data_IF_700260597446
#
_entry.id   IF_700260597446
#
_cell.length_a   1.000
_cell.length_b   1.000
_cell.length_c   1.000
_cell.angle_alpha   90.00
_cell.angle_beta   90.00
_cell.angle_gamma   90.00
#
_symmetry.space_group_name_H-M   'P 1'
#
loop_
_entity.id
_entity.type
_entity.pdbx_description
1 polymer ?
#
# COMPACT_ATOMS: atom_id res chain seq x y z
N UNK A 1 15.15 -35.82 7.71
CA UNK A 1 14.41 -34.87 6.89
C UNK A 1 15.44 -33.37 6.56
N UNK A 2 15.89 -32.77 7.40
CA UNK A 2 16.71 -31.38 6.76
C UNK A 2 17.58 -31.39 5.78
N UNK A 3 17.99 -33.20 5.46
CA UNK A 3 19.03 -33.08 4.24
C UNK A 3 18.52 -33.29 3.20
N UNK A 4 17.30 -33.68 2.87
CA UNK A 4 16.31 -33.79 1.41
C UNK A 4 16.17 -32.86 0.88
N UNK A 5 15.97 -31.93 1.97
CA UNK A 5 15.37 -30.11 1.07
C UNK A 5 16.42 -29.92 0.35
N UNK A 6 18.15 -29.87 0.74
CA UNK A 6 19.40 -29.40 -0.27
C UNK A 6 19.24 -30.57 -1.52
N UNK A 7 18.78 -31.50 -1.64
CA UNK A 7 18.94 -32.23 -2.87
C UNK A 7 17.83 -31.78 -4.37
N UNK A 8 18.18 -32.10 -5.42
CA UNK A 8 17.82 -31.60 -6.86
C UNK A 8 16.20 -31.64 -6.51
N UNK A 9 15.79 -32.90 -6.39
CA UNK A 9 14.36 -33.13 -5.94
C UNK A 9 13.34 -31.91 -4.48
N UNK A 10 14.20 -32.02 -3.52
CA UNK A 10 13.88 -31.56 -2.63
C UNK A 10 14.18 -29.58 -3.01
N UNK A 11 14.47 -29.09 -3.58
CA UNK A 11 14.28 -27.88 -4.67
C UNK A 11 13.73 -27.47 -5.54
N UNK A 12 12.69 -29.01 -6.09
CA UNK A 12 12.22 -28.53 -7.08
C UNK A 12 10.80 -28.80 -6.35
N UNK A 13 10.18 -29.67 -5.41
CA UNK A 13 9.56 -29.67 -4.64
C UNK A 13 8.93 -28.08 -3.71
N UNK A 14 10.34 -27.62 -3.58
CA UNK A 14 10.00 -26.21 -2.63
C UNK A 14 9.65 -25.25 -4.00
N UNK A 15 10.02 -25.24 -5.26
CA UNK A 15 9.56 -24.21 -6.17
C UNK A 15 8.49 -24.58 -6.55
N UNK A 16 7.77 -25.89 -6.36
CA UNK A 16 6.17 -25.78 -6.70
C UNK A 16 5.46 -25.34 -5.51
N UNK A 17 6.10 -25.05 -4.41
CA UNK A 17 5.09 -24.86 -3.76
C UNK A 17 5.55 -23.35 -3.29
N UNK A 18 5.99 -22.61 -4.11
CA UNK A 18 6.17 -20.99 -4.50
C UNK A 18 5.80 -20.90 -5.58
N UNK A 19 5.29 -21.30 -6.51
CA UNK A 19 4.57 -21.43 -7.56
C UNK A 19 3.29 -21.69 -7.55
N UNK A 20 2.69 -22.02 -6.27
CA UNK A 20 1.33 -22.76 -5.66
C UNK A 20 1.30 -21.52 -4.25
N UNK A 21 1.95 -20.52 -4.20
CA UNK A 21 2.25 -19.80 -2.98
C UNK A 21 0.49 -19.20 -2.51
N UNK A 22 -0.53 -19.30 -3.66
CA UNK A 22 -1.49 -18.37 -3.21
C UNK A 22 -2.40 -19.52 -2.45
N UNK A 23 -1.85 -20.75 -2.19
CA UNK A 23 -2.88 -21.63 -1.72
C UNK A 23 -2.01 -21.67 -0.03
N UNK A 24 -2.86 -22.39 0.70
CA UNK A 24 -3.08 -21.92 2.09
C UNK A 24 -1.92 -23.15 2.49
N UNK A 25 -2.25 -24.27 2.24
CA UNK A 25 -1.24 -25.47 2.33
C UNK A 25 0.07 -25.25 2.05
N UNK A 26 0.67 -24.72 0.97
CA UNK A 26 1.18 -24.57 0.46
C UNK A 26 2.21 -23.47 1.16
N UNK A 27 2.09 -22.23 1.26
CA UNK A 27 2.48 -21.28 2.48
C UNK A 27 2.89 -21.62 4.17
N UNK A 28 1.17 -22.62 4.71
CA UNK A 28 2.19 -23.40 5.93
C UNK A 28 3.26 -23.75 5.70
N UNK A 29 3.66 -25.32 4.57
CA UNK A 29 4.95 -25.55 4.47
C UNK A 29 5.72 -25.16 4.25
N UNK A 30 5.49 -23.94 2.90
CA UNK A 30 7.01 -22.87 3.23
C UNK A 30 7.41 -22.32 4.94
N UNK A 31 6.63 -22.23 5.47
CA UNK A 31 6.50 -21.28 6.59
C UNK A 31 7.45 -22.28 7.81
N UNK A 32 7.45 -23.88 7.69
CA UNK A 32 7.68 -24.64 8.30
C UNK A 32 8.79 -24.96 7.94
N UNK A 33 9.53 -25.21 6.53
CA UNK A 33 10.23 -25.54 6.29
C UNK A 33 11.80 -24.33 6.68
N UNK A 34 11.37 -23.26 6.08
CA UNK A 34 12.43 -21.70 6.55
C UNK A 34 12.74 -21.66 8.22
N UNK A 35 11.82 -22.25 9.28
CA UNK A 35 12.51 -22.97 10.42
C UNK A 35 13.44 -23.64 10.52
N UNK A 36 12.87 -24.95 9.66
CA UNK A 36 14.01 -25.57 10.17
C UNK A 36 15.23 -26.28 9.32
N UNK A 37 15.53 -25.70 8.41
CA UNK A 37 16.28 -26.07 7.34
C UNK A 37 17.50 -24.67 7.50
N UNK A 38 18.92 -25.07 7.63
CA UNK A 38 20.14 -24.11 7.61
C UNK A 38 19.76 -23.38 6.27
N UNK A 39 20.09 -24.09 5.26
CA UNK A 39 20.82 -23.26 4.11
C UNK A 39 19.28 -22.70 3.69
N UNK A 40 19.85 -21.01 2.94
CA UNK A 40 18.05 -20.75 2.79
C UNK A 40 18.42 -20.24 1.52
N UNK A 41 20.13 -20.37 1.16
CA UNK A 41 20.37 -19.37 -0.26
C UNK A 41 19.46 -19.95 -1.58
N UNK A 42 18.78 -20.94 -1.78
CA UNK A 42 17.73 -21.49 -2.82
C UNK A 42 16.40 -20.45 -2.48
N UNK A 43 15.94 -20.75 -0.94
CA UNK A 43 14.61 -20.31 -0.38
C UNK A 43 14.75 -19.03 -0.97
N UNK A 44 15.77 -18.13 -0.63
CA UNK A 44 15.73 -16.79 -0.75
C UNK A 44 15.24 -16.49 -1.81
N UNK A 45 16.25 -16.93 -3.23
CA UNK A 45 16.17 -16.53 -4.76
C UNK A 45 14.96 -17.00 -5.26
N UNK A 46 14.22 -18.41 -4.52
CA UNK A 46 12.88 -18.58 -4.69
C UNK A 46 11.60 -17.80 -4.15
N UNK A 47 12.04 -17.03 -2.93
CA UNK A 47 11.44 -15.97 -2.14
C UNK A 47 11.17 -14.46 -2.76
N UNK A 48 12.26 -14.55 -3.62
CA UNK A 48 12.62 -13.23 -4.20
C UNK A 48 11.64 -13.58 -5.41
N UNK A 49 11.96 -14.91 -6.02
CA UNK A 49 11.10 -15.23 -7.33
C UNK A 49 9.42 -14.88 -7.68
N UNK A 50 8.60 -15.28 -6.06
CA UNK A 50 8.05 -15.06 -5.72
C UNK A 50 7.55 -13.85 -5.15
N UNK A 51 8.18 -13.17 -4.72
CA UNK A 51 7.82 -11.26 -4.84
C UNK A 51 7.65 -10.55 -6.27
N UNK A 52 8.01 -11.54 -7.40
CA UNK A 52 7.28 -11.17 -8.78
C UNK A 52 6.32 -10.61 -9.16
N UNK A 53 4.96 -10.77 -8.59
CA UNK A 53 3.87 -10.74 -9.09
C UNK A 53 3.53 -9.34 -9.12
N UNK A 54 4.96 -8.54 -9.29
CA UNK A 54 4.01 -6.97 -9.48
C UNK A 54 5.41 -5.99 -9.62
N UNK A 55 6.45 -6.82 -10.35
CA UNK A 55 7.77 -6.26 -10.86
C UNK A 55 7.33 -5.61 -11.51
N UNK A 56 6.81 -5.17 -12.84
CA UNK A 56 6.20 -4.70 -13.68
C UNK A 56 5.79 -3.30 -13.32
N UNK A 57 5.28 -3.73 -11.91
CA UNK A 57 4.24 -2.45 -11.13
C UNK A 57 5.13 -1.03 -10.60
N UNK A 58 5.17 -0.06 -10.75
CA UNK A 58 5.30 1.28 -10.14
C UNK A 58 5.13 1.17 -8.57
N UNK A 59 6.45 0.70 -7.56
CA UNK A 59 6.23 0.93 -6.63
C UNK A 59 5.93 2.27 -5.40
N UNK A 60 4.31 2.37 -5.08
CA UNK A 60 4.12 3.92 -4.80
C UNK A 60 5.13 4.13 -3.56
N UNK A 61 5.65 5.77 -4.06
CA UNK A 61 7.00 6.45 -2.90
C UNK A 61 5.71 7.44 -2.12
N UNK A 62 4.46 7.47 -2.07
CA UNK A 62 3.51 8.78 -1.44
C UNK A 62 4.34 10.34 -1.45
N UNK A 63 5.40 10.40 -2.71
CA UNK A 63 5.53 11.89 -2.72
C UNK A 63 4.45 12.68 -3.40
N UNK A 64 4.75 13.65 -2.59
CA UNK A 64 3.65 14.91 -3.04
C UNK A 64 3.29 15.20 -4.71
N UNK A 65 2.58 14.63 -5.71
CA UNK A 65 2.71 15.02 -6.60
C UNK A 65 3.23 13.72 -6.97
N UNK A 66 3.39 12.84 -6.93
CA UNK A 66 3.99 12.00 -7.17
C UNK A 66 3.20 10.87 -8.61
N UNK A 67 3.68 10.10 -9.39
CA UNK A 67 2.82 9.03 -10.12
C UNK A 67 1.45 8.58 -10.17
N UNK A 68 1.35 7.96 -8.94
CA UNK A 68 0.32 7.58 -8.34
C UNK A 68 -0.65 8.69 -7.70
N UNK A 69 -0.82 10.19 -7.08
CA UNK A 69 -1.99 10.95 -6.87
C UNK A 69 -1.85 11.77 -8.16
N UNK A 70 -1.00 11.60 -9.50
CA UNK A 70 -1.27 12.10 -10.76
C UNK A 70 -2.44 11.12 -11.10
N UNK A 71 -1.98 9.82 -11.39
CA UNK A 71 -3.11 8.88 -11.73
C UNK A 71 -4.09 8.94 -11.44
N UNK A 72 -4.29 9.27 -9.86
CA UNK A 72 -5.95 9.44 -9.16
C UNK A 72 -6.38 10.94 -10.20
N UNK A 73 -5.94 12.16 -9.65
CA UNK A 73 -6.17 12.56 -10.69
C UNK A 73 -6.55 13.29 -11.42
N UNK A 74 -5.51 12.12 -12.60
CA UNK A 74 -6.60 12.23 -14.10
C UNK A 74 -7.66 11.02 -14.06
N UNK A 75 -7.97 10.18 -13.25
CA UNK A 75 -9.29 9.71 -13.28
C UNK A 75 -10.32 10.47 -12.67
N UNK A 76 -9.83 11.44 -12.09
CA UNK A 76 -11.12 12.08 -11.16
C UNK A 76 -11.33 13.23 -12.30
N UNK A 77 -10.38 13.74 -12.67
CA UNK A 77 -10.68 15.02 -14.06
C UNK A 77 -11.54 13.89 -15.52
N UNK A 78 -11.19 12.91 -15.99
CA UNK A 78 -11.85 12.36 -16.55
C UNK A 78 -13.15 12.13 -16.07
N UNK A 79 -13.53 10.97 -15.17
CA UNK A 79 -14.72 10.97 -14.69
C UNK A 79 -15.92 12.54 -14.69
N UNK A 80 -14.99 13.46 -14.13
CA UNK A 80 -15.44 14.76 -13.74
C UNK A 80 -16.15 15.34 -15.40
N UNK A 81 -15.44 15.19 -16.13
CA UNK A 81 -15.47 15.41 -17.78
C UNK A 81 -16.73 14.62 -18.51
N UNK A 82 -17.11 13.28 -18.23
CA UNK A 82 -17.79 12.76 -18.72
C UNK A 82 -19.55 13.06 -17.93
N UNK A 83 -19.83 14.37 -17.07
CA UNK A 83 -21.03 14.40 -16.40
C UNK A 83 -21.22 16.09 -17.33
N UNK A 84 -22.82 16.07 -17.78
CA UNK A 84 -23.44 16.60 -18.64
C UNK A 84 -23.75 18.19 -17.46
N UNK A 85 -22.76 19.38 -17.85
CA UNK A 85 -22.78 20.42 -17.27
C UNK A 85 -23.79 21.26 -18.01
N UNK A 86 -25.17 21.71 -17.05
CA UNK A 86 -26.25 22.61 -17.61
C UNK A 86 -25.96 23.88 -18.18
N UNK A 87 -24.45 24.47 -17.69
CA UNK A 87 -24.47 25.68 -17.96
C UNK A 87 -23.55 26.02 -18.77
N UNK A 88 -22.78 25.32 -20.34
CA UNK A 88 -22.09 25.15 -20.91
C UNK A 88 -22.50 25.58 -22.43
N UNK A 89 -21.80 26.24 -22.72
CA UNK A 89 -22.42 26.83 -24.18
C UNK A 89 -21.85 25.80 -25.96
N UNK A 90 -23.10 24.91 -26.13
CA UNK A 90 -22.61 24.23 -26.99
C UNK A 90 -21.57 24.40 -28.32
N UNK A 91 -20.72 25.75 -28.29
CA UNK A 91 -19.81 26.20 -29.66
C UNK A 91 -18.44 25.94 -29.02
N UNK A 92 -18.26 25.99 -27.59
CA UNK A 92 -17.12 25.88 -27.27
C UNK A 92 -16.31 24.15 -26.55
N UNK A 93 -17.80 23.59 -26.56
CA UNK A 93 -17.54 21.93 -26.00
C UNK A 93 -17.32 21.05 -27.59
N UNK A 94 -17.44 21.69 -28.89
CA UNK A 94 -17.74 21.04 -29.88
C UNK A 94 -16.41 21.64 -29.92
N UNK A 95 -15.63 22.62 -30.27
CA UNK A 95 -14.02 22.49 -30.59
C UNK A 95 -12.87 21.86 -29.40
N UNK A 96 -13.27 21.57 -27.91
CA UNK A 96 -12.69 21.15 -27.56
C UNK A 96 -13.08 19.28 -27.73
N UNK A 97 -14.12 18.98 -28.11
CA UNK A 97 -14.34 17.77 -28.55
C UNK A 97 -13.57 17.24 -29.48
N UNK A 98 -13.57 18.24 -30.65
CA UNK A 98 -12.51 17.82 -31.62
C UNK A 98 -10.88 17.47 -31.87
N UNK A 99 -10.55 18.30 -30.83
CA UNK A 99 -9.24 18.42 -30.25
C UNK A 99 -8.90 16.55 -29.65
N UNK A 100 -10.13 16.47 -28.13
CA UNK A 100 -9.85 15.38 -27.91
C UNK A 100 -10.11 14.20 -28.47
N UNK A 101 -11.32 14.45 -30.11
CA UNK A 101 -10.94 13.26 -30.74
C UNK A 101 -9.56 12.71 -31.21
N UNK A 102 -8.97 13.64 -32.01
CA UNK A 102 -7.97 13.81 -32.50
C UNK A 102 -6.50 12.78 -31.50
N UNK A 103 -6.83 13.23 -30.28
CA UNK A 103 -6.13 12.38 -29.18
C UNK A 103 -6.55 11.56 -28.63
N UNK A 104 -7.60 11.01 -28.77
CA UNK A 104 -7.99 9.90 -28.78
C UNK A 104 -8.39 8.53 -29.92
N UNK A 105 -8.16 9.04 -30.71
CA UNK A 105 -7.71 7.76 -31.74
C UNK A 105 -6.26 7.66 -32.05
N UNK A 106 -5.44 7.85 -31.49
CA UNK A 106 -3.87 7.82 -31.42
C UNK A 106 -4.04 6.81 -30.31
N UNK A 107 -4.81 6.46 -29.25
CA UNK A 107 -4.52 6.03 -27.91
C UNK A 107 -5.58 4.20 -28.18
N UNK A 108 -6.71 5.15 -28.70
CA UNK A 108 -7.65 3.63 -28.91
C UNK A 108 -6.75 2.44 -30.36
N UNK A 109 -6.00 2.66 -30.93
CA UNK A 109 -5.13 2.02 -31.45
C UNK A 109 -4.31 0.68 -30.52
N UNK A 110 -4.67 1.09 -29.99
CA UNK A 110 -3.43 0.21 -28.52
C UNK A 110 -4.16 -0.40 -27.77
N UNK A 111 -5.34 -0.60 -27.15
CA UNK A 111 -5.92 -1.24 -26.17
C UNK A 111 -7.64 -1.65 -26.49
N UNK A 112 -8.23 -2.75 -27.06
CA UNK A 112 -9.39 -3.21 -26.90
C UNK A 112 -10.10 -3.85 -25.42
N UNK A 113 -10.78 -3.27 -25.72
CA UNK A 113 -11.73 -3.40 -24.13
C UNK A 113 -11.97 -5.22 -23.91
N UNK A 114 -12.38 -4.93 -22.56
CA UNK A 114 -12.99 -6.34 -21.83
C UNK A 114 -14.01 -5.97 -20.80
N UNK A 115 -14.51 -6.57 -20.70
CA UNK A 115 -15.62 -7.02 -19.67
C UNK A 115 -15.84 -7.91 -18.64
N UNK A 116 -15.54 -8.06 -17.34
CA UNK A 116 -14.99 -8.83 -16.36
C UNK A 116 -15.85 -10.02 -16.03
N UNK A 117 -15.66 -11.22 -15.69
CA UNK A 117 -16.29 -12.35 -15.92
C UNK A 117 -15.64 -12.92 -13.99
N UNK A 118 -16.52 -13.84 -13.98
CA UNK A 118 -16.17 -14.79 -12.28
C UNK A 118 -14.75 -14.87 -12.35
N UNK A 119 -14.19 -15.97 -13.66
CA UNK A 119 -12.73 -16.32 -13.27
C UNK A 119 -11.69 -14.99 -13.06
N UNK A 120 -12.20 -13.56 -13.93
CA UNK A 120 -10.76 -13.21 -13.81
C UNK A 120 -10.53 -12.05 -12.72
N UNK A 121 -12.18 -12.73 -11.20
CA UNK A 121 -11.61 -12.11 -9.99
C UNK A 121 -10.94 -13.12 -9.73
N UNK A 122 -10.45 -14.44 -9.65
CA UNK A 122 -9.38 -15.09 -9.13
C UNK A 122 -8.04 -14.77 -9.93
N UNK A 123 -7.50 -14.58 -11.05
CA UNK A 123 -6.80 -13.87 -12.04
C UNK A 123 -6.44 -12.36 -11.05
N UNK A 124 -7.02 -11.76 -10.79
CA UNK A 124 -7.09 -10.46 -9.82
C UNK A 124 -6.93 -10.82 -8.47
N UNK A 125 -7.01 -11.64 -8.03
CA UNK A 125 -6.61 -11.82 -6.28
C UNK A 125 -5.69 -12.73 -5.87
N UNK A 126 -5.22 -13.35 -6.80
CA UNK A 126 -3.99 -14.60 -6.75
C UNK A 126 -2.71 -13.94 -7.07
N UNK A 127 -2.49 -12.63 -7.33
CA UNK A 127 -0.98 -11.54 -6.95
C UNK A 127 -1.12 -10.87 -5.61
N UNK A 128 -2.22 -10.72 -5.47
CA UNK A 128 -2.59 -9.87 -3.53
C UNK A 128 -2.21 -11.14 -3.10
N UNK A 129 -2.89 -12.01 -2.63
CA UNK A 129 -2.59 -13.46 -1.89
C UNK A 129 -0.62 -14.12 -1.85
N UNK A 130 -0.46 -14.28 -3.52
CA UNK A 130 1.26 -14.46 -3.35
C UNK A 130 1.87 -13.61 -2.73
N UNK A 131 1.77 -12.40 -3.14
CA UNK A 131 2.72 -11.02 -2.35
C UNK A 131 2.63 -10.76 -0.92
N UNK A 132 1.46 -11.07 -0.48
CA UNK A 132 0.82 -11.16 1.09
C UNK A 132 1.81 -12.37 1.53
N UNK A 133 1.95 -13.62 1.04
CA UNK A 133 2.40 -14.59 1.66
C UNK A 133 3.76 -14.72 1.99
N UNK A 134 4.07 -14.58 0.64
CA UNK A 134 5.92 -13.84 -0.18
C UNK A 134 6.18 -12.54 1.49
N UNK A 135 5.36 -11.73 1.81
CA UNK A 135 5.99 -10.71 2.65
C UNK A 135 6.07 -11.88 3.84
N UNK A 136 4.97 -12.85 4.50
CA UNK A 136 4.55 -13.08 5.64
C UNK A 136 6.21 -14.21 5.84
N UNK A 137 6.08 -14.90 4.82
CA UNK A 137 7.57 -15.85 4.66
C UNK A 137 8.46 -15.27 4.75
N UNK A 138 9.01 -14.16 4.04
CA UNK A 138 10.41 -13.55 4.27
C UNK A 138 10.28 -12.87 5.26
N UNK A 139 9.22 -12.06 6.02
CA UNK A 139 9.04 -11.29 7.18
C UNK A 139 9.54 -12.76 8.53
N UNK A 140 9.06 -14.22 8.47
CA UNK A 140 9.50 -14.81 9.16
C UNK A 140 11.31 -15.20 9.36
N UNK A 141 11.49 -15.27 8.31
CA UNK A 141 12.92 -15.36 7.57
C UNK A 141 13.93 -14.32 8.53
N UNK A 142 13.37 -13.52 8.50
CA UNK A 142 13.72 -12.18 8.68
C UNK A 142 13.92 -11.88 10.84
N UNK A 143 12.72 -12.51 10.97
CA UNK A 143 12.42 -12.61 12.26
C UNK A 143 13.26 -13.63 13.55
N UNK A 144 13.33 -14.99 12.41
CA UNK A 144 14.30 -16.62 13.16
C UNK A 144 15.74 -15.94 12.78
N UNK A 145 16.17 -15.53 11.88
CA UNK A 145 17.09 -15.01 11.85
C UNK A 145 18.15 -13.94 11.83
N UNK A 146 17.62 -12.88 12.78
CA UNK A 146 18.10 -11.70 12.74
C UNK A 146 19.77 -11.81 13.53
N UNK A 147 19.74 -13.30 14.40
CA UNK A 147 21.07 -13.21 15.07
C UNK A 147 22.11 -13.90 14.27
N UNK A 148 21.49 -14.50 12.92
CA UNK A 148 22.59 -15.58 12.30
C UNK A 148 23.01 -14.60 10.67
N UNK A 149 22.26 -14.15 10.05
CA UNK A 149 22.30 -13.37 8.94
C UNK A 149 23.06 -12.59 9.27
N UNK A 150 24.24 -11.52 8.31
CA UNK A 150 24.55 -10.33 7.72
C UNK A 150 23.48 -9.26 7.90
N UNK A 151 23.54 -8.62 8.55
CA UNK A 151 22.96 -6.86 8.57
C UNK A 151 22.69 -6.83 7.23
N UNK A 152 23.14 -6.52 6.23
CA UNK A 152 23.53 -6.08 4.86
C UNK A 152 22.50 -7.22 4.09
N UNK A 153 21.94 -8.04 4.68
CA UNK A 153 21.15 -9.50 3.98
C UNK A 153 19.61 -8.94 4.26
N UNK A 154 19.63 -8.79 5.83
CA UNK A 154 18.18 -8.47 6.42
C UNK A 154 17.85 -7.00 5.86
N UNK A 155 19.03 -6.10 5.80
CA UNK A 155 18.07 -5.03 5.17
C UNK A 155 17.76 -5.16 3.79
N UNK A 156 17.94 -5.92 3.11
CA UNK A 156 17.62 -6.02 1.52
C UNK A 156 16.12 -6.87 1.66
N UNK A 157 16.52 -8.05 2.56
CA UNK A 157 15.13 -8.71 3.04
C UNK A 157 14.13 -7.87 3.28
N UNK A 158 14.07 -6.80 3.79
CA UNK A 158 13.40 -5.89 5.08
C UNK A 158 13.20 -5.03 3.52
N UNK A 159 14.04 -4.55 2.84
CA UNK A 159 13.58 -3.63 1.66
C UNK A 159 12.63 -4.03 0.50
N UNK A 160 12.92 -5.39 0.18
CA UNK A 160 12.13 -6.06 -0.67
C UNK A 160 10.79 -6.32 -0.27
N UNK A 161 10.44 -6.76 1.02
CA UNK A 161 9.20 -6.35 1.73
C UNK A 161 8.60 -5.52 1.61
N UNK A 162 9.21 -4.66 1.87
CA UNK A 162 8.52 -2.97 1.50
C UNK A 162 8.28 -2.74 0.09
N UNK A 163 9.12 -2.88 -0.90
CA UNK A 163 9.06 -2.38 -2.35
C UNK A 163 7.84 -3.57 -2.99
N UNK A 164 7.47 -4.61 -2.27
CA UNK A 164 6.62 -5.70 -2.83
C UNK A 164 4.92 -5.42 -2.17
N UNK A 165 4.96 -4.85 -0.90
CA UNK A 165 3.68 -4.16 -0.24
C UNK A 165 3.53 -2.66 -1.09
N UNK A 166 4.27 -1.89 -1.49
CA UNK A 166 4.05 -1.00 -2.35
C UNK A 166 4.28 -1.06 -3.70
N UNK A 167 4.33 -1.99 -4.52
CA UNK A 167 4.15 -2.61 -5.71
C UNK A 167 2.12 -2.99 -5.54
N UNK A 168 2.19 -3.81 -4.63
CA UNK A 168 0.87 -4.20 -4.41
C UNK A 168 0.08 -3.09 -4.20
N UNK A 169 0.18 -1.96 -3.18
CA UNK A 169 -0.78 -0.57 -4.03
C UNK A 169 -0.56 0.02 -4.98
N UNK A 170 0.52 -0.35 -5.70
CA UNK A 170 0.97 0.47 -6.93
C UNK A 170 -0.31 -0.24 -8.44
N UNK A 171 -0.21 -1.37 -8.30
CA UNK A 171 -1.22 -2.95 -8.98
C UNK A 171 -2.76 -2.20 -8.47
N UNK A 172 -2.97 -2.00 -7.11
CA UNK A 172 -4.59 -1.83 -6.61
C UNK A 172 -4.59 -0.64 -7.50
N UNK A 173 -4.15 0.28 -7.50
CA UNK A 173 -4.15 2.49 -8.47
C UNK A 173 -4.60 1.39 -9.92
N UNK A 174 -3.63 0.74 -10.67
CA UNK A 174 -3.66 0.14 -11.97
C UNK A 174 -5.33 -0.72 -12.07
N UNK A 175 -5.80 -1.29 -11.56
CA UNK A 175 -7.31 -2.23 -11.53
C UNK A 175 -8.33 -1.12 -11.70
N UNK A 176 -7.68 0.00 -10.72
CA UNK A 176 -9.01 1.02 -10.31
C UNK A 176 -8.82 1.88 -12.19
N UNK A 177 -7.28 2.02 -12.29
CA UNK A 177 -7.67 2.77 -13.78
C UNK A 177 -8.21 2.12 -14.85
N UNK A 178 -8.49 0.95 -15.05
CA UNK A 178 -9.19 0.23 -15.90
C UNK A 178 -10.42 -0.05 -15.35
N UNK A 179 -11.11 -0.05 -14.07
CA UNK A 179 -11.97 -0.04 -13.68
C UNK A 179 -12.89 1.08 -13.81
N UNK A 180 -11.97 2.21 -14.45
CA UNK A 180 -12.63 3.85 -14.23
C UNK A 180 -13.94 4.20 -15.10
N UNK A 181 -14.47 3.83 -15.93
CA UNK A 181 -15.66 3.84 -16.63
C UNK A 181 -16.83 2.99 -15.69
N UNK A 182 -16.36 1.72 -15.11
CA UNK A 182 -17.77 1.54 -14.41
C UNK A 182 -17.37 2.09 -13.48
N UNK A 183 -16.51 2.74 -12.58
CA UNK A 183 -16.44 3.63 -11.62
C UNK A 183 -17.29 4.88 -11.54
N UNK A 184 -16.88 5.32 -12.91
CA UNK A 184 -17.51 6.78 -13.36
C UNK A 184 -19.25 6.52 -13.08
N UNK A 185 -19.95 5.79 -13.55
CA UNK A 185 -21.14 5.35 -13.29
C UNK A 185 -21.64 4.73 -12.00
N UNK A 186 -21.32 4.13 -11.27
CA UNK A 186 -21.59 3.91 -10.18
C UNK A 186 -21.57 5.52 -8.87
N UNK A 187 -20.57 5.98 -9.46
CA UNK A 187 -20.22 7.31 -8.37
C UNK A 187 -21.41 8.05 -8.68
N UNK A 188 -21.88 8.38 -10.18
CA UNK A 188 -22.63 9.28 -11.23
C UNK A 188 -23.91 8.85 -10.01
N UNK A 189 -24.15 8.06 -9.70
CA UNK A 189 -25.41 7.77 -8.20
C UNK A 189 -25.76 8.39 -7.20
N UNK A 190 -24.17 9.20 -6.72
CA UNK A 190 -23.23 9.82 -5.77
C UNK A 190 -23.30 11.51 -6.12
N UNK A 191 -23.88 11.85 -6.93
CA UNK A 191 -23.78 12.90 -7.34
C UNK A 191 -25.48 13.43 -7.14
N UNK A 192 -25.58 14.76 -7.01
CA UNK A 192 -26.85 15.46 -6.65
C UNK A 192 -27.09 16.58 -7.74
N UNK A 193 -28.38 16.54 -7.81
CA UNK A 193 -28.59 17.09 -8.97
C UNK A 193 -28.13 18.89 -9.37
N UNK A 194 -28.06 19.62 -7.94
CA UNK A 194 -27.03 20.89 -7.85
C UNK A 194 -25.68 20.65 -7.84
N UNK A 195 -24.96 19.93 -7.55
CA UNK A 195 -23.65 19.54 -7.63
C UNK A 195 -23.40 20.09 -8.95
N UNK A 196 -22.21 21.42 -8.99
CA UNK A 196 -21.57 21.92 -10.02
C UNK A 196 -20.25 20.55 -10.05
N UNK A 197 -19.40 20.96 -11.40
CA UNK A 197 -18.52 20.21 -11.99
C UNK A 197 -17.03 20.20 -10.92
N UNK A 198 -16.86 21.41 -10.22
CA UNK A 198 -15.99 21.27 -8.84
C UNK A 198 -16.09 20.42 -7.74
N UNK A 199 -17.55 20.87 -7.55
CA UNK A 199 -18.06 19.67 -6.13
C UNK A 199 -18.06 18.12 -6.90
N UNK A 200 -18.17 17.77 -7.47
CA UNK A 200 -18.50 16.57 -8.67
C UNK A 200 -16.54 15.89 -8.48
N UNK A 201 -16.03 16.89 -8.88
CA UNK A 201 -14.25 16.80 -9.18
C UNK A 201 -14.07 16.39 -7.41
N UNK A 202 -14.15 17.34 -6.38
CA UNK A 202 -14.36 16.95 -5.37
C UNK A 202 -14.60 15.55 -4.36
N UNK A 203 -15.61 15.03 -4.84
CA UNK A 203 -16.31 13.96 -4.51
C UNK A 203 -15.81 13.33 -4.79
N UNK A 204 -15.24 13.00 -6.11
CA UNK A 204 -14.75 11.63 -6.86
C UNK A 204 -12.97 11.52 -6.21
N UNK A 205 -12.42 12.73 -6.19
CA UNK A 205 -11.19 12.80 -5.60
C UNK A 205 -11.34 12.24 -4.45
N UNK A 206 -11.87 13.05 -3.06
CA UNK A 206 -12.12 12.81 -2.13
C UNK A 206 -12.63 10.82 -1.79
N UNK A 207 -13.01 10.23 -3.09
CA UNK A 207 -13.64 8.85 -2.66
C UNK A 207 -12.09 8.16 -3.23
N UNK A 208 -11.55 8.53 -3.90
CA UNK A 208 -10.09 7.80 -4.50
C UNK A 208 -8.73 8.13 -3.37
N UNK A 209 -9.31 9.59 -2.68
CA UNK A 209 -8.02 9.78 -1.47
C UNK A 209 -8.82 8.57 -0.31
N UNK A 210 -9.74 8.49 0.06
CA UNK A 210 -9.93 7.48 1.05
C UNK A 210 -9.90 6.07 0.73
N UNK A 211 -10.03 5.49 -0.65
CA UNK A 211 -9.50 4.10 -1.20
C UNK A 211 -7.92 3.93 -0.79
N UNK A 212 -7.18 5.09 -1.13
CA UNK A 212 -5.45 4.86 -1.49
C UNK A 212 -5.13 5.01 0.21
N UNK A 213 -5.85 5.87 1.15
CA UNK A 213 -5.68 5.63 2.28
C UNK A 213 -6.02 4.47 3.51
N UNK A 214 -7.02 3.21 2.42
CA UNK A 214 -7.91 2.21 3.63
C UNK A 214 -6.46 1.17 2.60
N UNK A 215 -5.99 1.09 1.26
CA UNK A 215 -5.02 0.76 0.65
C UNK A 215 -3.62 0.27 1.25
N UNK A 216 -3.33 1.74 1.49
CA UNK A 216 -2.18 1.97 2.29
C UNK A 216 -2.12 1.72 3.88
N UNK A 217 -3.09 1.86 4.65
CA UNK A 217 -3.29 1.27 6.10
C UNK A 217 -3.48 -0.06 6.08
N UNK A 218 -3.92 -0.68 5.29
CA UNK A 218 -4.09 -2.35 5.25
C UNK A 218 -2.94 -3.04 4.82
N UNK A 219 -2.35 -2.49 4.00
CA UNK A 219 -0.92 -2.89 3.20
C UNK A 219 0.54 -2.83 4.53
N UNK A 220 0.41 -1.55 4.97
CA UNK A 220 1.14 -0.92 5.87
C UNK A 220 1.27 -1.60 7.20
N UNK A 221 -0.08 -2.00 7.98
CA UNK A 221 -0.60 -3.24 8.34
C UNK A 221 -0.01 -4.52 8.54
N UNK A 222 0.03 -4.91 7.14
CA UNK A 222 0.14 -5.93 6.91
C UNK A 222 2.11 -6.26 7.03
N UNK A 223 2.52 -5.46 6.52
CA UNK A 223 4.00 -5.15 7.07
C UNK A 223 4.51 -4.52 7.83
N UNK A 224 3.83 -4.24 8.91
CA UNK A 224 4.34 -4.04 10.51
C UNK A 224 3.94 -5.37 11.44
N UNK A 225 3.39 -6.52 10.89
CA UNK A 225 2.91 -7.39 11.48
C UNK A 225 3.76 -8.53 11.16
N UNK A 226 4.48 -8.60 9.52
CA UNK A 226 4.80 -9.91 9.12
C UNK A 226 6.32 -9.78 9.21
N UNK A 227 6.81 -8.45 9.63
CA UNK A 227 8.77 -8.34 9.58
C UNK A 227 8.67 -7.90 10.95
N UNK A 228 7.67 -6.96 11.43
CA UNK A 228 8.12 -6.33 12.97
C UNK A 228 9.04 -6.83 13.98
N UNK A 229 9.71 -6.47 14.87
CA UNK A 229 9.79 -7.06 16.04
C UNK A 229 11.07 -5.40 16.52
N UNK A 230 11.35 -5.58 18.13
CA UNK A 230 11.72 -4.90 18.51
C UNK A 230 13.20 -4.61 18.43
N UNK A 231 14.11 -5.63 17.81
CA UNK A 231 15.61 -5.73 17.83
C UNK A 231 16.06 -5.25 16.73
N UNK A 232 15.36 -5.01 15.41
CA UNK A 232 15.36 -4.40 14.33
C UNK A 232 15.46 -2.41 13.91
N UNK A 233 14.73 -1.86 14.75
CA UNK A 233 14.81 -0.95 14.87
C UNK A 233 15.13 0.36 14.17
N UNK A 234 16.87 0.67 14.49
CA UNK A 234 17.62 1.07 13.56
C UNK A 234 17.89 0.43 11.70
N UNK A 235 17.26 -0.67 11.74
CA UNK A 235 17.38 -0.72 10.30
C UNK A 235 16.06 -0.65 9.27
N UNK A 236 15.17 -0.79 10.31
CA UNK A 236 13.84 0.07 9.56
C UNK A 236 13.73 1.26 8.74
N UNK A 237 14.68 1.99 10.16
CA UNK A 237 15.34 3.36 9.74
C UNK A 237 16.36 3.50 8.21
N UNK A 238 17.15 2.87 8.04
CA UNK A 238 17.89 2.40 7.43
C UNK A 238 17.55 1.47 6.18
N UNK A 239 16.44 0.94 6.08
CA UNK A 239 15.87 0.93 4.86
C UNK A 239 14.42 1.82 4.47
N UNK A 240 14.24 2.35 5.16
CA UNK A 240 13.26 3.59 4.75
C UNK A 240 14.64 4.69 4.45
N UNK A 241 15.83 5.05 4.70
CA UNK A 241 16.77 5.77 4.04
C UNK A 241 16.98 5.35 2.83
N UNK A 242 17.35 4.25 2.26
CA UNK A 242 17.58 3.90 1.19
C UNK A 242 16.74 3.78 0.29
N UNK A 243 15.29 3.37 0.80
CA UNK A 243 14.61 3.64 -0.05
C UNK A 243 14.09 5.04 -0.28
N UNK A 244 14.09 5.87 0.31
CA UNK A 244 13.77 7.51 0.39
C UNK A 244 12.67 8.12 -0.12
N UNK A 245 11.61 7.32 0.32
CA UNK A 245 10.40 7.63 -0.07
C UNK A 245 9.58 8.26 1.75
N UNK A 246 8.01 8.63 1.39
CA UNK A 246 7.17 8.99 2.38
C UNK A 246 6.56 7.67 2.73
N UNK A 247 6.77 6.84 1.83
CA UNK A 247 5.97 5.21 2.24
C UNK A 247 6.69 4.92 2.90
N UNK A 248 8.17 4.57 2.71
CA UNK A 248 9.20 3.72 3.37
C UNK A 248 9.36 4.53 5.15
N UNK A 249 9.40 5.96 5.17
CA UNK A 249 9.76 6.58 6.45
C UNK A 249 8.54 5.96 7.54
N UNK A 250 7.04 6.07 6.70
CA UNK A 250 5.80 6.17 7.14
C UNK A 250 5.60 4.32 7.48
N UNK A 251 6.31 3.62 6.88
CA UNK A 251 5.78 2.31 7.47
C UNK A 251 7.16 1.75 8.15
N UNK A 252 8.27 1.83 8.73
CA UNK A 252 9.55 2.14 9.23
C UNK A 252 8.90 2.79 10.76
N UNK A 253 8.31 3.99 10.74
CA UNK A 253 7.45 5.01 11.66
C UNK A 253 6.65 3.96 12.31
N UNK A 254 6.04 3.43 11.77
CA UNK A 254 4.81 2.07 12.08
C UNK A 254 5.16 1.21 12.43
N UNK A 255 6.08 0.18 11.69
CA UNK A 255 6.72 -0.57 12.79
C UNK A 255 7.33 0.03 14.17
N UNK A 256 8.80 0.67 14.28
CA UNK A 256 9.07 1.34 15.39
C UNK A 256 8.33 1.81 16.29
N UNK A 257 7.08 2.24 16.20
CA UNK A 257 5.62 3.04 16.76
C UNK A 257 4.94 1.95 17.32
N UNK A 258 4.96 0.15 16.81
CA UNK A 258 4.03 -0.43 17.00
C UNK A 258 5.18 -1.53 18.07
N UNK A 259 6.43 -1.60 18.02
CA UNK A 259 7.37 -2.35 18.82
C UNK A 259 7.94 -1.67 20.08
N UNK A 260 8.41 -0.53 19.82
CA UNK A 260 8.59 0.18 20.63
C UNK A 260 8.12 1.84 20.92
N UNK A 261 8.61 2.55 22.36
CA UNK A 261 8.43 4.18 22.50
C UNK A 261 8.02 4.66 21.33
N UNK A 262 7.10 5.80 21.40
CA UNK A 262 6.96 6.74 20.52
C UNK A 262 7.90 7.98 20.72
N UNK A 263 8.36 8.59 19.75
CA UNK A 263 9.19 9.94 20.07
C UNK A 263 8.64 11.10 19.39
N UNK A 264 7.90 12.32 20.59
CA UNK A 264 7.29 13.40 20.52
C UNK A 264 8.01 14.00 19.00
N UNK A 265 9.45 14.12 19.01
CA UNK A 265 9.96 14.84 18.48
C UNK A 265 10.33 14.30 16.63
N UNK A 266 9.98 12.88 16.78
CA UNK A 266 9.85 12.21 15.39
C UNK A 266 9.05 12.26 14.94
N UNK A 267 7.71 12.13 15.68
CA UNK A 267 6.94 12.39 14.77
C UNK A 267 6.48 13.96 14.48
N UNK A 268 7.09 14.92 15.14
CA UNK A 268 7.13 16.96 14.79
C UNK A 268 7.72 16.45 13.27
N UNK A 269 9.05 16.35 13.53
CA UNK A 269 9.74 15.88 12.11
C UNK A 269 8.75 15.14 11.12
N UNK A 270 8.34 13.96 11.34
CA UNK A 270 7.96 13.24 10.01
C UNK A 270 6.94 14.46 9.46
N UNK A 271 5.83 14.85 10.26
CA UNK A 271 4.31 15.85 9.98
C UNK A 271 5.16 16.63 9.45
N UNK A 272 5.79 17.47 9.42
CA UNK A 272 6.17 18.64 9.08
C UNK A 272 6.92 18.14 7.62
N UNK A 273 7.85 17.10 7.70
CA UNK A 273 8.18 16.85 6.28
C UNK A 273 7.20 16.36 5.19
N UNK A 274 5.59 15.83 5.68
CA UNK A 274 4.52 15.49 4.50
C UNK A 274 3.98 16.52 4.83
N UNK A 275 4.21 17.70 5.09
CA UNK A 275 3.22 19.05 5.20
C UNK A 275 2.43 18.85 3.53
N UNK A 276 1.32 19.30 3.49
CA UNK A 276 0.66 19.13 2.36
C UNK A 276 0.46 17.92 1.77
N UNK A 277 0.83 16.83 2.49
CA UNK A 277 0.66 15.57 1.41
C UNK A 277 -0.40 14.73 2.60
N UNK A 278 -1.72 14.74 1.97
CA UNK A 278 -3.02 14.74 2.86
C UNK A 278 -3.01 12.90 3.70
N UNK A 279 -2.64 12.28 2.27
CA UNK A 279 -3.19 10.93 2.81
C UNK A 279 -2.22 10.42 3.75
N UNK A 280 -1.10 10.95 3.37
CA UNK A 280 0.67 10.59 4.20
C UNK A 280 0.22 11.14 5.69
N UNK A 281 -0.15 12.29 5.98
CA UNK A 281 -0.52 12.71 7.45
C UNK A 281 -1.29 12.22 7.34
N UNK A 282 -2.55 11.49 7.09
CA UNK A 282 -3.99 10.79 7.61
C UNK A 282 -3.16 9.21 8.07
N UNK A 283 -2.05 8.78 7.49
CA UNK A 283 -1.66 7.40 7.62
C UNK A 283 -0.68 7.63 9.23
N UNK A 284 0.19 8.61 9.18
CA UNK A 284 1.22 9.17 10.47
C UNK A 284 0.09 9.44 11.60
N UNK A 285 -1.53 10.31 11.61
CA UNK A 285 -2.30 10.31 12.45
C UNK A 285 -2.69 9.16 12.60
N UNK A 286 -3.15 8.12 12.19
CA UNK A 286 -3.93 7.03 12.32
C UNK A 286 -2.72 5.86 13.02
N UNK A 287 -1.43 6.09 12.85
CA UNK A 287 -0.44 5.60 13.54
C UNK A 287 -0.69 5.59 15.00
N UNK A 288 -0.45 6.92 15.32
CA UNK A 288 0.08 7.82 16.31
C UNK A 288 -1.63 7.57 16.99
N UNK A 289 -2.49 7.86 16.73
CA UNK A 289 -3.75 7.58 17.30
C UNK A 289 -4.22 5.96 18.42
N UNK A 290 -3.55 5.05 17.24
CA UNK A 290 -3.53 3.69 17.56
C UNK A 290 -2.68 3.94 18.83
N UNK A 291 -1.38 3.87 19.06
CA UNK A 291 -0.55 4.59 20.02
C UNK A 291 -0.66 4.76 20.93
N UNK A 292 -1.60 5.72 21.36
CA UNK A 292 -2.25 6.37 22.04
C UNK A 292 -3.67 5.65 22.93
N UNK A 293 -4.24 4.82 21.91
CA UNK A 293 -4.92 4.21 22.84
C UNK A 293 -4.59 2.53 23.43
N UNK A 294 -3.18 2.30 22.68
CA UNK A 294 -2.85 1.02 22.99
C UNK A 294 -2.03 0.74 23.96
N UNK A 295 -1.14 1.89 24.26
CA UNK A 295 -0.31 2.73 25.57
C UNK A 295 -0.36 3.19 26.32
N UNK A 296 -0.11 3.02 27.44
CA UNK A 296 0.26 4.26 28.25
C UNK A 296 1.44 5.42 27.85
N UNK A 297 0.24 6.76 27.63
CA UNK A 297 0.69 7.81 27.19
C UNK A 297 0.63 8.91 27.99
N UNK A 298 1.19 9.95 28.38
CA UNK A 298 1.18 10.12 29.70
C UNK A 298 0.21 11.77 29.18
N UNK A 299 -0.79 12.66 30.14
CA UNK A 299 -1.56 14.19 29.15
C UNK A 299 -0.17 14.88 28.06
N UNK A 300 0.89 14.93 28.79
CA UNK A 300 1.53 16.45 28.27
C UNK A 300 1.81 15.70 27.21
N UNK A 301 2.40 13.91 26.38
CA UNK A 301 2.97 13.44 25.76
C UNK A 301 1.82 13.72 24.70
N UNK A 302 0.40 13.09 25.21
CA UNK A 302 -0.73 13.19 23.96
C UNK A 302 -1.18 14.70 23.57
N UNK A 303 -1.01 15.57 24.47
CA UNK A 303 -1.50 16.75 24.25
C UNK A 303 0.21 17.30 22.89
N UNK A 304 1.48 17.04 22.92
CA UNK A 304 2.38 17.28 22.30
C UNK A 304 2.47 16.55 20.50
N UNK A 305 2.07 15.30 21.08
CA UNK A 305 1.20 14.75 19.96
C UNK A 305 0.46 14.81 19.03
N UNK A 306 -0.89 15.38 19.73
CA UNK A 306 -2.28 15.67 18.82
C UNK A 306 -2.02 17.56 18.47
N UNK A 307 -0.88 18.29 19.34
CA UNK A 307 -0.37 19.73 18.74
C UNK A 307 0.80 19.42 17.30
N UNK A 308 1.54 18.51 17.30
CA UNK A 308 2.27 17.98 16.09
C UNK A 308 1.56 17.98 14.93
N UNK A 309 0.41 17.26 15.35
CA UNK A 309 -0.56 17.05 14.10
C UNK A 309 -2.07 17.49 13.95
N UNK A 310 -1.51 18.55 14.13
CA UNK A 310 -3.26 19.68 14.28
C UNK A 310 -4.21 18.59 14.82
N UNK A 311 -4.38 17.69 15.48
CA UNK A 311 -5.36 16.78 16.11
C UNK A 311 -5.82 17.37 17.56
N UNK A 312 -7.17 17.50 17.13
CA UNK A 312 -7.90 17.64 18.69
C UNK A 312 -8.36 16.80 19.33
N UNK A 313 -7.80 16.82 20.93
CA UNK A 313 -8.71 16.13 21.89
C UNK A 313 -10.10 16.41 22.42
N UNK A 314 -10.49 15.76 21.91
CA UNK A 314 -11.58 15.41 22.63
C UNK A 314 -11.77 15.04 24.16
N UNK A 315 -12.46 15.88 25.23
CA UNK A 315 -12.75 15.20 26.50
C UNK A 315 -14.08 14.07 26.35
N UNK A 316 -13.30 13.05 27.25
CA UNK A 316 -14.01 11.69 26.72
C UNK A 316 -15.57 11.76 27.01
N UNK A 317 -16.17 11.12 25.84
CA UNK A 317 -17.69 11.39 25.88
C UNK A 317 -18.43 10.67 27.35
N UNK A 318 -18.16 10.90 28.49
CA UNK A 318 -18.90 10.35 29.67
C UNK A 318 -19.41 8.78 29.17
N UNK A 319 -18.58 7.89 29.37
CA UNK A 319 -19.19 6.62 29.75
C UNK A 319 -21.04 6.83 30.00
N UNK A 320 -21.85 7.25 29.84
CA UNK A 320 -23.10 6.50 30.28
C UNK A 320 -22.96 5.11 31.63
N UNK A 321 -22.99 5.26 32.31
CA UNK A 321 -22.85 4.26 33.14
C UNK A 321 -24.45 3.30 32.35
N UNK A 322 -24.43 2.14 32.33
CA UNK A 322 -25.35 1.27 31.78
C UNK A 322 -25.58 0.81 33.24
#
# INVERSE_FOLDING_TARGET
MSDIINTEDGKNVIKKLFENLHLENSANILVFITHHTNDISFINDSLLSAMIPFEDQEAISLNKGGQYYQNIKAISSKISNDIIDQSRMPEEEREKQLIKNDEKIRYLEKTNQNNLTSEEINETTIPFLQAFRSIDIVGQIVKNRKGSLPKQDIIELISEIYLTGFRTIGYLGAIFTDAKDLLAEELKERIEDDDNREDVERKITSFFQLISLQACLGVFTKLVYSVGIKDLKELYEEVAKRIGSPAAKLVSFSINSYYNDISTKDVSNLAKELDGNIVALQILKSRVKAYIYTNHTTYKQKQQLAQALHMKISPSIGRKKI
#
